data_IF_865423400346
#
_entry.id   IF_865423400346
#
_cell.length_a   1.000
_cell.length_b   1.000
_cell.length_c   1.000
_cell.angle_alpha   90.00
_cell.angle_beta   90.00
_cell.angle_gamma   90.00
#
_symmetry.space_group_name_H-M   'P 1'
#
loop_
_entity.id
_entity.type
_entity.pdbx_description
1 polymer ?
#
# COMPACT_ATOMS: atom_id res chain seq x y z
N UNK A 1 6.87 2.92 50.92
CA UNK A 1 8.10 2.60 50.51
C UNK A 1 7.94 1.57 49.65
N UNK A 2 6.90 0.33 49.55
CA UNK A 2 6.73 -0.50 48.69
C UNK A 2 5.84 -0.41 47.90
N UNK A 3 4.74 0.46 47.73
CA UNK A 3 3.54 0.32 47.30
C UNK A 3 4.40 1.57 45.79
N UNK A 4 5.10 1.89 46.12
CA UNK A 4 5.23 2.97 44.98
C UNK A 4 6.05 2.18 43.99
N UNK A 5 7.27 1.15 44.34
CA UNK A 5 7.79 -0.06 43.74
C UNK A 5 6.65 -1.12 42.76
N UNK A 6 5.76 -1.10 43.36
CA UNK A 6 4.73 -1.95 42.88
C UNK A 6 3.95 -1.55 41.62
N UNK A 7 3.89 0.14 41.81
CA UNK A 7 3.10 0.45 40.88
C UNK A 7 3.81 0.93 39.61
N UNK A 8 5.49 0.99 39.93
CA UNK A 8 6.25 1.40 39.01
C UNK A 8 6.60 -0.24 37.80
N UNK A 9 6.71 -1.18 38.52
CA UNK A 9 6.50 -2.33 38.10
C UNK A 9 5.45 -2.91 37.19
N UNK A 10 3.92 -2.35 37.65
CA UNK A 10 2.59 -2.49 36.46
C UNK A 10 2.98 -1.96 35.93
N UNK A 11 3.08 -0.41 35.43
CA UNK A 11 3.35 0.57 34.46
C UNK A 11 4.25 0.26 33.35
N UNK A 12 5.08 -0.21 33.82
CA UNK A 12 6.42 -0.34 33.31
C UNK A 12 6.16 -2.00 32.06
N UNK A 13 5.30 -3.35 32.64
CA UNK A 13 4.67 -3.73 32.20
C UNK A 13 3.56 -3.77 30.94
N UNK A 14 2.76 -2.73 31.29
CA UNK A 14 1.80 -2.43 30.48
C UNK A 14 2.64 -1.18 29.21
N UNK A 15 3.37 -1.00 28.92
CA UNK A 15 4.33 -0.23 27.97
C UNK A 15 5.00 -1.23 27.76
N UNK A 16 5.67 -2.46 27.72
CA UNK A 16 6.49 -3.48 26.66
C UNK A 16 4.77 -4.44 25.74
N UNK A 17 4.04 -4.81 26.60
CA UNK A 17 2.68 -5.66 25.72
C UNK A 17 2.17 -4.39 24.51
N UNK A 18 2.05 -3.32 24.89
CA UNK A 18 1.83 -2.40 23.86
C UNK A 18 2.85 -1.95 22.58
N UNK A 19 4.18 -2.49 22.57
CA UNK A 19 5.13 -2.61 21.44
C UNK A 19 5.59 -3.56 20.62
N UNK A 20 4.38 -5.12 20.90
CA UNK A 20 4.76 -6.08 20.98
C UNK A 20 3.78 -6.25 19.44
N UNK A 21 2.69 -5.27 18.88
CA UNK A 21 1.75 -5.50 17.85
C UNK A 21 1.60 -5.21 17.01
N UNK A 22 2.81 -4.33 16.58
CA UNK A 22 3.03 -3.59 15.22
C UNK A 22 3.78 -4.26 13.93
N UNK A 23 3.73 -5.56 13.94
CA UNK A 23 4.41 -6.54 12.73
C UNK A 23 4.31 -5.82 11.65
N UNK A 24 4.72 -4.73 10.86
CA UNK A 24 4.21 -4.55 9.47
C UNK A 24 4.19 -5.74 8.16
N UNK A 25 4.59 -6.87 8.66
CA UNK A 25 5.51 -7.92 7.51
C UNK A 25 4.06 -8.79 7.56
N UNK A 26 2.83 -8.86 8.01
CA UNK A 26 2.27 -10.10 7.61
C UNK A 26 1.18 -9.59 6.40
N UNK A 27 1.60 -10.12 5.24
CA UNK A 27 1.15 -9.81 3.81
C UNK A 27 -0.26 -10.63 3.70
N UNK A 28 -1.25 -10.09 3.85
CA UNK A 28 -2.40 -10.99 3.16
C UNK A 28 -2.10 -11.54 1.61
N UNK A 29 -2.22 -12.53 1.61
CA UNK A 29 -2.33 -12.74 0.21
C UNK A 29 -3.97 -12.11 -0.23
N UNK A 30 -3.22 -11.48 -1.44
CA UNK A 30 -4.86 -10.78 -2.14
C UNK A 30 -5.59 -11.75 -2.98
N UNK A 31 -6.84 -12.23 -3.10
CA UNK A 31 -6.98 -12.92 -4.60
C UNK A 31 -7.33 -11.90 -5.53
N UNK A 32 -7.20 -13.17 -6.58
CA UNK A 32 -7.68 -12.11 -8.56
C UNK A 32 -8.94 -11.50 -8.47
N UNK A 33 -9.70 -12.46 -7.57
CA UNK A 33 -11.30 -11.23 -7.35
C UNK A 33 -10.96 -10.29 -6.90
N UNK A 34 -10.95 -10.07 -5.65
CA UNK A 34 -10.64 -9.03 -4.86
C UNK A 34 -9.85 -7.79 -5.36
N UNK A 35 -8.68 -8.53 -6.72
CA UNK A 35 -8.10 -7.02 -7.53
C UNK A 35 -9.41 -6.76 -8.41
N UNK A 36 -9.75 -7.65 -9.02
CA UNK A 36 -11.40 -7.15 -10.20
C UNK A 36 -12.15 -6.57 -9.44
N UNK A 37 -12.76 -6.76 -8.34
CA UNK A 37 -13.90 -6.41 -7.66
C UNK A 37 -13.21 -4.68 -7.58
N UNK A 38 -11.93 -4.92 -6.94
CA UNK A 38 -11.55 -3.49 -6.54
C UNK A 38 -11.37 -2.70 -7.66
N UNK A 39 -10.82 -3.23 -8.81
CA UNK A 39 -10.91 -2.22 -9.76
C UNK A 39 -12.00 -1.86 -10.81
N UNK A 40 -13.06 -2.55 -10.33
CA UNK A 40 -14.39 -2.27 -10.94
C UNK A 40 -15.40 -1.10 -10.17
N UNK A 41 -14.45 -0.62 -8.59
CA UNK A 41 -15.38 0.34 -8.13
C UNK A 41 -14.30 1.72 -8.81
N UNK A 42 -14.75 2.53 -10.02
CA UNK A 42 -14.34 3.70 -9.93
C UNK A 42 -13.80 4.01 -9.03
N UNK A 43 -14.55 4.87 -7.87
CA UNK A 43 -14.72 5.25 -6.86
C UNK A 43 -13.39 5.62 -5.67
N UNK A 44 -13.15 4.38 -5.63
CA UNK A 44 -11.77 3.49 -5.16
C UNK A 44 -10.28 3.69 -5.88
N UNK A 45 -10.63 3.24 -7.40
CA UNK A 45 -10.03 3.37 -8.32
C UNK A 45 -9.13 5.00 -8.14
N UNK A 46 -10.19 5.94 -8.81
CA UNK A 46 -10.05 7.31 -8.81
C UNK A 46 -9.02 7.73 -7.43
N UNK A 47 -9.79 7.27 -6.36
CA UNK A 47 -8.96 7.88 -5.17
C UNK A 47 -7.71 7.05 -4.97
N UNK A 48 -7.37 6.42 -5.67
CA UNK A 48 -5.91 5.13 -5.51
C UNK A 48 -4.65 6.23 -7.07
N UNK A 49 -5.49 6.50 -8.08
CA UNK A 49 -4.86 7.47 -8.99
C UNK A 49 -4.45 8.83 -8.19
N UNK A 50 -5.37 9.71 -8.11
CA UNK A 50 -5.13 10.58 -7.35
C UNK A 50 -4.02 10.78 -6.36
N UNK A 51 -4.38 9.63 -5.23
CA UNK A 51 -2.93 9.37 -4.52
C UNK A 51 -1.94 9.20 -5.08
N UNK A 52 -1.70 8.36 -5.99
CA UNK A 52 -0.37 8.34 -6.98
C UNK A 52 0.08 9.65 -7.62
N UNK A 53 -0.57 11.00 -7.89
CA UNK A 53 -0.54 11.95 -8.31
C UNK A 53 -0.24 13.23 -6.91
N UNK A 54 -0.16 12.96 -6.05
CA UNK A 54 -0.13 13.60 -4.63
C UNK A 54 -0.90 14.49 -4.70
N UNK A 55 -2.42 14.22 -5.61
CA UNK A 55 -3.66 15.21 -5.66
C UNK A 55 -4.83 14.81 -4.28
N UNK A 56 -4.34 13.60 -3.67
CA UNK A 56 -5.20 13.26 -2.44
C UNK A 56 -4.64 12.00 -1.41
N UNK A 57 -5.08 12.15 -0.31
CA UNK A 57 -4.28 11.21 0.57
C UNK A 57 -4.36 9.18 0.62
N UNK A 58 -3.58 9.05 0.43
CA UNK A 58 -2.92 7.72 0.57
C UNK A 58 -3.49 7.15 1.38
N UNK A 59 -4.08 5.78 1.25
CA UNK A 59 -4.41 4.90 2.25
C UNK A 59 -3.25 3.63 2.69
N UNK A 60 -2.90 2.79 3.11
CA UNK A 60 -1.80 1.94 3.37
C UNK A 60 -1.43 1.56 1.99
N UNK A 61 -2.75 0.94 1.15
CA UNK A 61 -2.61 -0.04 -0.36
C UNK A 61 -1.63 1.12 -0.92
N UNK A 62 -2.54 2.30 -1.09
CA UNK A 62 -1.95 3.53 -2.45
C UNK A 62 -0.38 3.83 -2.05
N UNK A 63 0.18 3.81 -0.81
CA UNK A 63 1.05 4.08 -0.37
C UNK A 63 2.60 3.10 -0.30
N UNK A 64 1.84 2.22 -0.30
CA UNK A 64 2.72 0.64 -1.11
C UNK A 64 2.54 0.35 -2.75
N UNK A 65 1.48 0.84 -3.55
CA UNK A 65 1.82 0.97 -4.67
C UNK A 65 2.52 1.96 -5.22
N UNK A 66 2.38 3.77 -4.50
CA UNK A 66 3.18 4.94 -4.76
C UNK A 66 4.80 4.75 -4.61
N UNK A 67 4.81 3.74 -4.06
CA UNK A 67 6.66 3.81 -3.01
C UNK A 67 7.02 2.52 -4.37
N UNK A 68 6.26 1.58 -4.78
CA UNK A 68 6.22 0.90 -5.98
C UNK A 68 6.45 1.15 -7.34
N UNK A 69 5.71 2.40 -7.68
CA UNK A 69 5.41 2.71 -9.11
C UNK A 69 6.31 2.94 -9.78
N UNK A 70 7.82 3.87 -9.22
CA UNK A 70 9.22 3.73 -10.19
C UNK A 70 9.76 2.60 -10.37
N UNK A 71 9.74 1.96 -9.82
CA UNK A 71 10.43 0.33 -9.91
C UNK A 71 9.93 -0.46 -10.93
N UNK A 72 8.09 -0.46 -10.88
CA UNK A 72 7.21 -1.37 -11.42
C UNK A 72 7.34 -0.73 -13.00
N UNK A 73 7.31 0.51 -13.13
CA UNK A 73 7.29 1.01 -14.46
C UNK A 73 8.74 1.31 -15.28
N UNK A 74 9.94 0.94 -14.44
CA UNK A 74 11.16 0.55 -15.01
C UNK A 74 11.10 -1.23 -15.07
N UNK A 75 10.18 -1.47 -15.26
CA UNK A 75 10.12 -2.76 -15.22
C UNK A 75 10.53 -3.98 -14.05
N UNK A 76 10.92 -3.58 -12.97
CA UNK A 76 11.69 -4.03 -11.82
C UNK A 76 10.66 -3.80 -10.86
N UNK A 77 10.47 -5.25 -9.68
CA UNK A 77 10.16 -4.98 -8.45
C UNK A 77 10.37 -5.97 -7.47
N UNK A 78 12.12 -6.01 -7.12
CA UNK A 78 12.77 -7.13 -6.18
C UNK A 78 11.77 -7.29 -5.00
N UNK A 79 10.77 -5.99 -4.23
CA UNK A 79 10.15 -6.44 -3.59
C UNK A 79 8.63 -7.08 -3.90
N UNK A 80 8.17 -7.42 -4.79
CA UNK A 80 7.31 -8.39 -4.85
C UNK A 80 7.72 -9.33 -5.38
N UNK A 81 6.33 -9.95 -4.71
CA UNK A 81 5.93 -11.76 -5.15
C UNK A 81 5.97 -11.81 -6.59
N UNK A 82 5.69 -13.26 -7.52
CA UNK A 82 5.14 -13.67 -8.65
C UNK A 82 3.94 -12.76 -8.79
N UNK A 83 3.20 -13.33 -8.03
CA UNK A 83 1.57 -13.50 -8.27
C UNK A 83 1.70 -11.60 -7.62
N UNK A 84 2.12 -10.83 -7.02
CA UNK A 84 2.22 -9.05 -6.98
C UNK A 84 2.23 -8.85 -8.36
N UNK A 85 3.72 -9.28 -8.81
CA UNK A 85 3.82 -8.72 -9.88
C UNK A 85 2.80 -9.10 -11.27
N UNK A 86 2.16 -10.18 -11.00
CA UNK A 86 0.92 -10.25 -11.88
C UNK A 86 0.33 -9.44 -11.70
N UNK A 87 -0.52 -9.37 -11.05
CA UNK A 87 -1.70 -8.31 -10.38
C UNK A 87 -1.33 -7.35 -10.73
N UNK A 88 -0.05 -6.10 -9.97
CA UNK A 88 -0.01 -4.94 -10.84
C UNK A 88 0.21 -5.00 -12.26
N UNK A 89 0.76 -5.91 -13.25
CA UNK A 89 0.13 -5.51 -14.55
C UNK A 89 -1.18 -6.01 -14.67
N UNK A 90 -2.04 -6.41 -14.40
CA UNK A 90 -3.21 -6.20 -14.66
C UNK A 90 -3.71 -5.22 -14.25
N UNK A 91 -3.23 -4.43 -13.50
CA UNK A 91 -4.05 -3.27 -12.63
C UNK A 91 -3.40 -2.31 -13.82
N UNK A 92 -2.36 -2.14 -14.09
CA UNK A 92 -1.43 -1.09 -15.22
C UNK A 92 -2.12 -1.07 -16.81
N UNK A 93 -2.34 -2.50 -17.29
CA UNK A 93 -2.80 -2.61 -17.97
C UNK A 93 -4.42 -2.18 -18.16
N UNK A 94 -5.28 -2.16 -17.24
CA UNK A 94 -6.62 -1.59 -16.90
C UNK A 94 -6.76 -0.54 -16.48
N UNK A 95 -5.49 0.40 -16.10
CA UNK A 95 -5.72 2.04 -15.99
C UNK A 95 -4.91 2.63 -17.05
N UNK A 96 -4.42 1.83 -17.80
CA UNK A 96 -4.07 2.28 -19.38
C UNK A 96 -4.93 2.67 -20.24
N UNK A 97 -5.73 1.39 -20.08
CA UNK A 97 -6.69 1.17 -21.39
C UNK A 97 -8.23 2.16 -21.09
N UNK A 98 -8.42 2.11 -19.32
CA UNK A 98 -9.81 2.88 -18.68
C UNK A 98 -9.22 4.06 -18.17
N UNK A 99 -8.10 4.93 -18.07
CA UNK A 99 -8.35 6.08 -17.58
C UNK A 99 -6.43 6.84 -18.48
N UNK A 100 -6.68 6.65 -19.47
CA UNK A 100 -5.75 7.07 -20.32
C UNK A 100 -5.03 8.31 -20.11
N UNK A 101 -5.65 9.84 -19.74
CA UNK A 101 -5.46 10.73 -19.17
C UNK A 101 -4.55 11.03 -17.32
N UNK A 102 -4.83 9.95 -16.45
CA UNK A 102 -4.69 9.59 -15.36
C UNK A 102 -3.30 9.07 -15.64
N UNK A 103 -3.05 7.97 -16.59
CA UNK A 103 -2.04 7.58 -16.97
C UNK A 103 -0.91 8.11 -17.09
N UNK A 104 -1.42 9.04 -18.06
CA UNK A 104 0.10 10.01 -18.34
C UNK A 104 0.23 10.76 -17.71
N UNK A 105 -0.51 11.33 -16.87
CA UNK A 105 0.38 11.62 -16.03
C UNK A 105 1.01 11.31 -14.35
N UNK A 106 0.74 9.57 -14.39
CA UNK A 106 1.38 8.97 -13.44
C UNK A 106 3.08 8.85 -14.43
N UNK A 107 2.93 8.42 -16.00
CA UNK A 107 3.73 8.58 -15.90
C UNK A 107 4.72 9.66 -16.30
N UNK A 108 4.61 11.07 -16.58
CA UNK A 108 5.02 12.44 -16.40
C UNK A 108 5.52 12.11 -14.62
N UNK A 109 4.89 11.60 -13.55
CA UNK A 109 5.62 11.77 -12.13
C UNK A 109 6.18 10.88 -11.84
N UNK A 110 6.75 9.87 -12.53
CA UNK A 110 7.56 8.17 -12.61
C UNK A 110 8.57 8.30 -13.07
N UNK A 111 8.11 8.04 -14.53
CA UNK A 111 9.04 7.78 -15.57
C UNK A 111 9.96 8.74 -15.89
N UNK A 112 10.31 10.08 -15.43
CA UNK A 112 11.54 10.55 -15.62
C UNK A 112 13.06 10.04 -14.90
#
# INVERSE_FOLDING_TARGET
MYSFLQICLLVGLIVAVVNAALDPTTRTPISDDQIQATLNDKRYLLRQLKCALGEAPCDPVGRRLKSLAPLVLRGSCPQCSPQEMSQIKKVLAFVQKNYPKEWNKILQQYAG
#
